data_IF_995082347400
#
_entry.id   IF_995082347400
#
_cell.length_a   1.000
_cell.length_b   1.000
_cell.length_c   1.000
_cell.angle_alpha   90.00
_cell.angle_beta   90.00
_cell.angle_gamma   90.00
#
_symmetry.space_group_name_H-M   'P 1'
#
loop_
_entity.id
_entity.type
_entity.pdbx_description
1 polymer ?
#
# COMPACT_ATOMS: atom_id res chain seq x y z
N UNK A 1 9.31 12.05 42.88
CA UNK A 1 10.40 12.50 42.39
C UNK A 1 10.59 13.05 40.98
N UNK A 2 10.57 14.62 40.56
CA UNK A 2 10.87 15.23 39.00
C UNK A 2 12.06 14.69 38.33
N UNK A 3 11.74 13.67 37.56
CA UNK A 3 12.94 13.56 36.77
C UNK A 3 13.58 14.84 35.65
N UNK A 4 14.70 14.92 36.17
CA UNK A 4 15.12 16.47 35.54
C UNK A 4 15.24 16.04 34.18
N UNK A 5 14.58 16.63 33.16
CA UNK A 5 14.40 16.43 32.10
C UNK A 5 15.73 16.62 31.31
N UNK A 6 16.40 16.18 30.36
CA UNK A 6 17.57 16.19 29.72
C UNK A 6 17.58 17.49 28.64
N UNK A 7 18.00 18.51 28.68
CA UNK A 7 17.78 19.83 28.14
C UNK A 7 19.33 19.97 27.67
N UNK A 8 19.29 19.81 26.24
CA UNK A 8 20.36 20.40 25.42
C UNK A 8 20.58 21.47 24.41
N UNK A 9 21.76 21.81 24.26
CA UNK A 9 21.21 23.49 23.41
C UNK A 9 21.68 23.08 22.25
N UNK A 10 21.08 23.50 20.76
CA UNK A 10 21.29 23.55 19.70
C UNK A 10 23.00 24.25 19.52
N UNK A 11 23.34 23.78 18.47
CA UNK A 11 24.94 23.66 18.34
C UNK A 11 24.72 24.38 16.35
N UNK A 12 24.06 23.78 15.92
CA UNK A 12 24.36 24.28 14.23
C UNK A 12 23.08 23.73 14.03
N UNK A 13 22.55 24.27 12.72
CA UNK A 13 21.45 23.62 11.47
C UNK A 13 22.24 23.95 10.81
N UNK A 14 21.89 22.96 9.77
CA UNK A 14 22.42 23.24 8.23
C UNK A 14 20.98 22.29 7.85
N UNK A 15 20.09 22.74 7.36
CA UNK A 15 18.87 22.38 6.55
C UNK A 15 18.03 21.93 7.63
N UNK A 16 17.57 20.60 7.13
CA UNK A 16 16.95 19.71 7.81
C UNK A 16 17.53 19.15 9.57
N UNK A 17 18.87 19.39 8.90
CA UNK A 17 19.95 19.05 9.77
C UNK A 17 20.04 19.74 11.21
N UNK A 18 20.50 18.98 12.55
CA UNK A 18 20.47 19.79 13.27
C UNK A 18 20.95 18.91 14.32
N UNK A 19 22.39 19.64 14.74
CA UNK A 19 23.15 19.47 16.13
C UNK A 19 23.24 19.85 17.44
N UNK A 20 23.27 19.27 18.40
CA UNK A 20 22.76 19.33 19.49
C UNK A 20 23.34 18.71 20.09
N UNK A 21 23.86 19.44 21.27
CA UNK A 21 25.01 19.22 22.37
C UNK A 21 24.14 19.05 24.25
N UNK A 22 24.61 17.83 24.92
CA UNK A 22 24.02 17.44 25.91
C UNK A 22 24.85 17.84 26.72
N UNK A 23 24.65 17.65 27.90
CA UNK A 23 25.90 17.18 29.15
C UNK A 23 26.13 15.99 29.26
N UNK A 24 27.95 15.75 29.73
CA UNK A 24 28.50 14.60 29.20
C UNK A 24 27.95 13.63 30.35
N UNK A 25 27.75 12.35 29.40
CA UNK A 25 27.53 11.21 30.02
C UNK A 25 25.63 11.20 29.94
N UNK A 26 25.19 12.19 29.74
CA UNK A 26 23.47 12.47 28.73
C UNK A 26 23.25 12.25 27.87
N UNK A 27 24.10 11.88 26.92
CA UNK A 27 23.49 11.75 25.43
C UNK A 27 22.31 11.16 24.87
N UNK A 28 21.42 11.33 24.81
CA UNK A 28 20.16 10.75 23.62
C UNK A 28 20.50 9.66 23.02
N UNK A 29 19.46 8.41 23.27
CA UNK A 29 19.72 7.25 22.38
C UNK A 29 19.73 7.88 20.88
N UNK A 30 20.07 6.53 19.92
CA UNK A 30 19.80 6.69 18.61
C UNK A 30 18.33 6.57 18.47
N UNK A 31 17.39 7.47 17.59
CA UNK A 31 16.03 7.30 17.26
C UNK A 31 14.88 8.25 18.55
N UNK A 32 16.11 8.84 19.64
CA UNK A 32 15.23 9.46 20.55
C UNK A 32 14.23 10.41 20.04
N UNK A 33 13.34 10.60 20.06
CA UNK A 33 12.83 12.22 20.04
C UNK A 33 13.03 13.84 20.73
N UNK A 34 14.03 14.29 20.11
CA UNK A 34 14.03 15.45 20.56
C UNK A 34 13.20 16.99 20.60
N UNK A 35 12.54 17.31 21.51
CA UNK A 35 11.95 18.54 21.37
C UNK A 35 12.80 20.08 21.35
N UNK A 36 12.80 20.78 20.16
CA UNK A 36 13.64 22.01 20.66
C UNK A 36 12.08 23.25 20.00
N UNK A 37 11.87 24.25 20.98
CA UNK A 37 11.15 24.78 21.74
C UNK A 37 11.98 26.48 20.64
N UNK A 38 11.10 27.37 20.00
CA UNK A 38 11.49 28.74 19.58
C UNK A 38 11.62 29.77 20.36
N UNK A 39 10.42 29.77 21.61
CA UNK A 39 10.62 30.64 22.72
C UNK A 39 10.14 30.07 23.96
N UNK A 40 10.95 30.77 24.96
CA UNK A 40 10.97 30.80 26.46
C UNK A 40 9.94 31.04 27.41
N UNK A 41 9.21 31.81 26.25
CA UNK A 41 8.42 33.34 27.33
C UNK A 41 6.55 32.73 26.75
N UNK A 42 6.23 32.09 25.63
CA UNK A 42 5.39 32.24 25.43
C UNK A 42 4.13 30.60 25.89
N UNK A 43 3.05 31.34 26.35
CA UNK A 43 2.70 29.86 26.69
C UNK A 43 2.25 28.92 25.38
N UNK A 44 2.57 28.78 24.47
CA UNK A 44 2.57 28.67 23.18
C UNK A 44 3.62 28.17 22.74
N UNK A 45 4.53 27.01 23.10
CA UNK A 45 5.38 26.91 23.06
C UNK A 45 5.50 26.33 21.36
N UNK A 46 5.91 26.83 20.21
CA UNK A 46 5.92 26.02 18.61
C UNK A 46 7.48 24.85 19.32
N UNK A 47 6.69 23.70 19.14
CA UNK A 47 7.85 22.78 19.25
C UNK A 47 8.08 22.27 18.20
N UNK A 48 9.50 22.12 17.14
CA UNK A 48 10.09 21.25 16.57
C UNK A 48 10.80 19.88 17.00
N UNK A 49 10.24 19.27 16.59
CA UNK A 49 10.84 17.75 16.82
C UNK A 49 11.73 17.30 15.88
N UNK A 50 13.20 16.48 16.16
CA UNK A 50 13.81 16.48 15.40
C UNK A 50 14.42 15.08 15.90
N UNK A 51 14.83 13.54 15.64
CA UNK A 51 14.91 12.85 15.82
C UNK A 51 16.72 12.32 15.60
N UNK A 52 16.88 11.48 16.64
CA UNK A 52 18.70 11.40 16.78
C UNK A 52 19.33 10.13 15.52
N UNK A 53 19.92 10.99 14.58
CA UNK A 53 20.51 10.31 13.87
C UNK A 53 22.26 9.49 14.17
N UNK A 54 23.04 10.30 14.57
CA UNK A 54 23.93 9.81 14.88
C UNK A 54 24.87 10.31 15.91
N UNK A 55 25.60 9.80 16.55
CA UNK A 55 26.70 10.19 17.38
C UNK A 55 28.07 11.16 16.92
N UNK A 56 27.95 12.51 17.11
CA UNK A 56 29.27 13.19 17.14
C UNK A 56 30.78 12.96 17.78
N UNK A 57 30.40 12.65 19.24
CA UNK A 57 31.41 12.90 19.70
C UNK A 57 31.44 14.49 20.50
N UNK A 58 32.10 14.49 21.49
CA UNK A 58 31.86 15.99 21.91
C UNK A 58 30.90 16.20 22.33
N UNK A 59 29.75 15.07 23.03
CA UNK A 59 28.49 15.18 23.57
C UNK A 59 27.44 15.94 22.61
N UNK A 60 27.77 15.77 21.28
CA UNK A 60 26.71 16.21 20.12
C UNK A 60 26.24 15.02 19.54
N UNK A 61 24.90 15.39 19.33
CA UNK A 61 24.26 14.67 18.78
C UNK A 61 23.52 15.38 17.49
N UNK A 62 23.57 14.13 16.06
CA UNK A 62 23.16 14.86 14.72
C UNK A 62 21.88 14.61 14.68
N UNK A 63 20.75 15.02 14.52
CA UNK A 63 19.68 15.17 14.59
C UNK A 63 18.98 15.19 12.83
N UNK A 64 17.38 14.93 12.53
CA UNK A 64 16.87 14.79 11.54
C UNK A 64 15.62 15.84 12.02
N UNK A 65 15.03 16.77 11.46
CA UNK A 65 13.99 17.14 11.95
C UNK A 65 12.61 16.55 10.76
N UNK A 66 11.83 16.46 11.33
CA UNK A 66 10.48 15.93 11.26
C UNK A 66 9.47 17.46 10.82
N UNK A 67 10.00 18.50 10.63
CA UNK A 67 9.03 19.52 10.38
C UNK A 67 10.52 20.58 9.67
N UNK A 68 9.73 22.15 9.02
CA UNK A 68 11.11 23.08 8.89
C UNK A 68 11.44 23.59 9.95
N UNK A 69 13.21 24.05 9.77
CA UNK A 69 13.92 24.23 10.65
C UNK A 69 14.22 25.79 10.93
N UNK A 70 13.60 26.38 9.77
CA UNK A 70 13.25 27.65 9.49
C UNK A 70 12.93 28.66 10.64
N UNK A 71 13.67 29.76 11.00
CA UNK A 71 13.71 30.35 12.38
C UNK A 71 15.12 29.70 13.40
N UNK A 72 14.91 28.38 13.27
CA UNK A 72 15.94 27.94 14.40
C UNK A 72 17.26 27.95 14.53
N UNK A 73 17.54 28.40 15.90
CA UNK A 73 18.93 29.68 15.70
C UNK A 73 19.89 28.61 16.74
N UNK A 74 20.87 29.11 17.02
CA UNK A 74 21.95 28.31 18.08
C UNK A 74 21.28 28.92 19.66
N UNK A 75 21.65 27.76 20.27
CA UNK A 75 21.38 27.99 22.13
C UNK A 75 19.94 27.70 22.11
N UNK A 76 18.64 27.85 21.43
CA UNK A 76 17.37 26.81 21.38
C UNK A 76 17.66 25.89 22.68
N UNK A 77 17.09 25.90 23.14
CA UNK A 77 16.79 24.54 24.33
C UNK A 77 16.24 23.46 23.75
N UNK A 78 16.84 22.12 23.93
CA UNK A 78 16.50 20.86 22.79
C UNK A 78 16.23 19.97 24.23
N UNK A 79 14.94 19.77 24.44
CA UNK A 79 14.72 18.38 25.71
C UNK A 79 14.88 17.06 24.65
N UNK A 80 15.54 16.27 25.62
CA UNK A 80 15.16 14.65 24.98
C UNK A 80 13.99 14.27 25.65
N UNK A 81 13.68 13.43 25.45
CA UNK A 81 12.17 12.91 25.16
C UNK A 81 12.27 11.63 26.09
N UNK A 82 13.27 10.84 26.18
CA UNK A 82 13.80 9.79 26.62
C UNK A 82 12.99 8.68 25.53
N UNK A 83 12.60 8.85 24.51
CA UNK A 83 12.07 7.74 23.65
C UNK A 83 11.94 8.14 22.36
N UNK A 84 11.50 7.34 21.70
CA UNK A 84 11.33 7.38 19.82
C UNK A 84 10.11 7.78 19.69
N UNK A 85 10.01 8.69 18.69
CA UNK A 85 8.54 9.06 18.40
C UNK A 85 7.15 8.50 18.65
N UNK A 86 6.53 8.66 19.42
CA UNK A 86 5.46 7.95 20.11
C UNK A 86 4.19 8.58 19.50
N UNK A 87 3.18 7.61 18.84
CA UNK A 87 2.21 8.07 17.86
C UNK A 87 0.73 7.50 18.39
N UNK A 88 0.01 8.07 18.61
CA UNK A 88 -1.62 7.36 19.51
C UNK A 88 -1.66 6.39 18.45
N UNK A 89 -3.29 5.36 19.14
CA UNK A 89 -3.23 3.85 18.66
C UNK A 89 -4.28 3.40 19.32
N UNK A 90 -4.66 2.41 18.40
CA UNK A 90 -6.73 2.35 18.80
C UNK A 90 -7.34 2.66 17.83
N UNK A 91 -8.59 2.39 18.01
CA UNK A 91 -9.38 2.79 17.19
C UNK A 91 -9.55 3.78 16.64
N UNK A 92 -9.76 5.11 18.22
CA UNK A 92 -9.58 6.62 17.73
C UNK A 92 -9.04 7.17 16.78
N UNK A 93 -8.39 6.50 16.40
CA UNK A 93 -7.57 6.96 14.84
C UNK A 93 -8.06 6.72 13.68
N UNK A 94 -9.44 5.86 13.69
CA UNK A 94 -9.91 5.50 12.35
C UNK A 94 -11.16 7.02 11.91
N UNK A 95 -10.89 7.34 11.25
CA UNK A 95 -11.76 8.38 10.14
C UNK A 95 -10.63 9.53 10.19
N UNK A 96 -9.37 9.34 10.76
CA UNK A 96 -8.51 10.83 10.58
C UNK A 96 -7.59 10.85 10.09
N UNK A 97 -6.97 11.79 9.55
CA UNK A 97 -5.49 12.24 8.91
C UNK A 97 -4.59 12.76 10.18
N UNK A 98 -3.31 12.12 10.12
CA UNK A 98 -2.14 11.96 10.83
C UNK A 98 -1.18 12.91 9.85
N UNK A 99 0.01 13.38 10.23
CA UNK A 99 1.34 13.17 10.23
C UNK A 99 2.08 12.44 10.92
N UNK A 100 3.42 12.61 10.49
CA UNK A 100 4.54 11.91 10.99
C UNK A 100 4.53 11.43 12.41
N UNK A 101 4.22 12.75 13.44
CA UNK A 101 4.17 12.93 14.32
C UNK A 101 2.68 12.16 15.35
N UNK A 102 2.23 11.72 14.28
CA UNK A 102 0.52 10.62 14.59
C UNK A 102 -0.34 12.52 15.51
N UNK A 103 -0.25 13.47 15.22
CA UNK A 103 -1.06 14.89 15.06
C UNK A 103 -1.93 14.55 13.79
N UNK A 104 -3.72 15.38 14.40
CA UNK A 104 -4.33 15.51 13.01
C UNK A 104 -3.81 16.61 12.73
N UNK A 105 -4.44 16.53 11.34
CA UNK A 105 -4.31 17.46 10.07
C UNK A 105 -5.44 17.50 9.15
N UNK A 106 -6.16 16.99 9.35
CA UNK A 106 -7.68 17.02 9.18
C UNK A 106 -8.58 18.20 9.19
N UNK A 107 -8.91 18.86 10.06
CA UNK A 107 -8.91 20.41 10.91
C UNK A 107 -10.44 19.57 11.35
N UNK A 108 -10.73 18.53 11.76
CA UNK A 108 -11.77 18.11 12.73
C UNK A 108 -10.87 18.72 14.19
N UNK A 109 -12.05 19.16 14.73
CA UNK A 109 -11.86 20.00 16.54
C UNK A 109 -11.62 18.61 17.63
N UNK A 110 -12.45 17.68 17.06
CA UNK A 110 -12.41 16.27 17.79
C UNK A 110 -10.98 15.94 18.45
N UNK A 111 -11.24 15.65 19.63
CA UNK A 111 -9.82 15.01 20.34
C UNK A 111 -9.87 13.45 19.72
N UNK A 112 -8.14 13.10 19.35
CA UNK A 112 -8.08 11.56 19.34
C UNK A 112 -8.17 10.87 20.88
N UNK A 113 -8.80 10.00 20.61
CA UNK A 113 -9.11 8.90 21.98
C UNK A 113 -8.50 7.87 21.55
N UNK A 114 -7.14 7.97 22.00
CA UNK A 114 -6.05 6.98 21.80
C UNK A 114 -6.14 5.91 22.93
N UNK A 115 -6.10 4.37 22.68
CA UNK A 115 -5.40 3.64 23.95
C UNK A 115 -4.87 3.57 24.29
N UNK A 116 -3.55 4.00 24.06
CA UNK A 116 -2.23 4.08 24.02
C UNK A 116 -1.74 4.86 22.72
N UNK A 117 0.03 5.07 23.30
CA UNK A 117 0.64 5.31 22.48
C UNK A 117 1.98 4.85 22.34
N UNK A 118 2.17 4.08 20.89
CA UNK A 118 3.31 3.43 20.98
C UNK A 118 4.82 4.06 19.94
N UNK A 119 5.68 3.39 19.90
CA UNK A 119 6.97 4.36 19.45
C UNK A 119 6.92 3.77 18.29
N UNK A 120 7.53 4.66 17.07
CA UNK A 120 7.60 3.84 15.69
C UNK A 120 8.52 3.19 15.31
N UNK A 121 9.98 2.79 15.99
CA UNK A 121 10.92 2.18 15.97
C UNK A 121 10.26 1.52 16.98
N UNK A 122 10.09 -0.07 16.62
CA UNK A 122 9.60 -1.23 17.18
C UNK A 122 9.90 -2.43 16.31
N UNK A 123 10.81 -3.61 17.23
CA UNK A 123 11.49 -4.44 16.30
C UNK A 123 10.31 -5.20 15.58
N UNK A 124 10.90 -6.06 14.60
CA UNK A 124 10.23 -6.74 13.40
C UNK A 124 9.49 -8.42 14.84
N UNK A 125 8.45 -8.65 14.62
CA UNK A 125 7.75 -10.04 15.38
C UNK A 125 9.27 -11.26 15.47
N UNK A 126 9.54 -11.87 16.52
CA UNK A 126 10.14 -12.98 16.66
C UNK A 126 9.53 -14.13 15.58
N UNK A 127 10.72 -14.76 15.57
CA UNK A 127 10.13 -16.00 14.55
C UNK A 127 9.52 -17.23 15.25
N UNK A 128 9.39 -17.01 16.76
CA UNK A 128 8.38 -17.95 17.37
C UNK A 128 6.62 -17.58 17.23
N UNK A 129 6.49 -16.14 16.88
CA UNK A 129 5.31 -15.25 17.02
C UNK A 129 4.76 -15.57 15.97
N UNK A 130 5.34 -15.55 14.43
CA UNK A 130 5.35 -15.83 13.45
C UNK A 130 4.37 -16.97 12.92
N UNK A 131 2.92 -16.66 12.49
CA UNK A 131 2.09 -18.00 11.68
C UNK A 131 2.82 -19.08 10.38
N UNK A 132 2.77 -19.82 11.45
CA UNK A 132 3.65 -20.95 9.92
C UNK A 132 2.50 -21.09 8.90
N UNK A 133 1.19 -20.43 8.54
CA UNK A 133 0.74 -20.98 7.91
C UNK A 133 0.76 -19.82 6.63
N UNK A 134 0.46 -20.59 5.38
CA UNK A 134 0.25 -19.62 4.35
C UNK A 134 -1.10 -19.92 4.11
N UNK A 135 -1.92 -18.59 4.00
CA UNK A 135 -3.52 -18.62 3.59
C UNK A 135 -3.56 -17.59 2.75
N UNK A 136 -4.39 -17.66 1.73
CA UNK A 136 -4.84 -16.82 1.19
C UNK A 136 -5.58 -15.34 1.71
N UNK A 137 -5.69 -14.23 1.28
CA UNK A 137 -6.51 -13.46 2.03
C UNK A 137 -7.36 -12.83 0.65
N UNK A 138 -8.63 -13.56 0.94
CA UNK A 138 -9.50 -13.45 -0.52
C UNK A 138 -10.40 -12.08 -0.54
N UNK A 139 -10.45 -11.58 -1.63
CA UNK A 139 -10.64 -10.13 -1.77
C UNK A 139 -11.76 -9.91 -2.72
N UNK A 140 -12.46 -10.83 -3.31
CA UNK A 140 -13.71 -10.56 -3.70
C UNK A 140 -13.59 -10.38 -5.24
N UNK A 141 -12.55 -10.12 -5.57
CA UNK A 141 -12.15 -9.65 -6.73
C UNK A 141 -11.53 -10.52 -7.72
N UNK A 142 -12.29 -10.94 -8.83
CA UNK A 142 -11.84 -11.95 -9.77
C UNK A 142 -10.87 -12.00 -10.11
N UNK A 143 -10.05 -10.99 -10.76
CA UNK A 143 -9.22 -11.31 -11.12
C UNK A 143 -7.89 -10.89 -10.43
N UNK A 144 -8.07 -10.58 -8.95
CA UNK A 144 -7.19 -10.64 -8.05
C UNK A 144 -6.83 -12.07 -8.02
N UNK A 145 -7.86 -12.33 -7.12
CA UNK A 145 -8.30 -13.85 -6.49
C UNK A 145 -7.83 -15.17 -7.18
N UNK A 146 -8.40 -15.12 -8.37
CA UNK A 146 -7.36 -16.25 -10.06
C UNK A 146 -6.06 -15.84 -9.72
N UNK A 147 -5.74 -15.28 -10.64
CA UNK A 147 -4.74 -14.75 -11.03
C UNK A 147 -2.95 -14.03 -10.51
N UNK A 148 -3.53 -13.43 -9.58
CA UNK A 148 -2.36 -12.81 -8.58
C UNK A 148 -2.95 -12.80 -7.11
N UNK A 149 -3.62 -14.06 -6.29
CA UNK A 149 -3.88 -13.98 -5.10
C UNK A 149 -3.10 -13.53 -3.95
N UNK A 150 -3.39 -12.97 -3.27
CA UNK A 150 -2.81 -12.02 -1.95
C UNK A 150 -2.43 -13.31 -1.13
N UNK A 151 -1.55 -12.89 -0.39
CA UNK A 151 -1.20 -14.25 0.90
C UNK A 151 -1.49 -13.29 1.91
N UNK A 152 -1.97 -13.75 3.09
CA UNK A 152 -2.07 -12.76 4.61
C UNK A 152 -0.60 -12.45 5.03
N UNK A 153 -0.32 -11.65 5.36
CA UNK A 153 0.79 -11.12 5.55
C UNK A 153 1.85 -10.66 4.54
N UNK A 154 1.76 -11.23 3.55
CA UNK A 154 2.00 -10.48 2.62
C UNK A 154 2.26 -9.48 1.83
N UNK A 155 3.45 -9.27 1.05
CA UNK A 155 3.61 -7.39 0.18
C UNK A 155 3.40 -8.10 -0.81
N UNK A 156 2.49 -6.80 -1.46
CA UNK A 156 1.76 -6.95 -2.86
C UNK A 156 1.86 -5.39 -3.57
N UNK A 157 3.22 -5.60 -4.71
CA UNK A 157 3.78 -4.44 -5.30
C UNK A 157 1.97 -4.18 -6.23
N UNK A 158 1.88 -2.93 -6.27
CA UNK A 158 0.84 -2.48 -7.05
C UNK A 158 1.73 -1.03 -8.36
N UNK A 159 1.24 -1.78 -9.22
CA UNK A 159 1.85 -0.77 -10.33
C UNK A 159 0.83 -0.37 -11.27
N UNK A 160 1.29 0.92 -11.70
CA UNK A 160 0.48 1.38 -12.77
C UNK A 160 0.26 2.97 -12.60
N UNK A 161 0.38 3.28 -14.09
CA UNK A 161 0.23 5.03 -13.97
C UNK A 161 -0.95 5.74 -13.91
N UNK A 162 -0.90 7.12 -14.45
CA UNK A 162 -2.09 7.51 -13.50
C UNK A 162 -3.67 7.31 -14.71
N UNK A 163 -4.43 7.67 -14.37
CA UNK A 163 -5.92 7.04 -14.28
C UNK A 163 -6.33 5.80 -14.64
N UNK A 164 -5.41 4.89 -14.26
CA UNK A 164 -5.82 3.20 -14.71
C UNK A 164 -6.73 2.95 -13.15
N UNK A 165 -7.06 3.51 -12.22
CA UNK A 165 -8.49 3.14 -11.07
C UNK A 165 -7.40 2.43 -9.99
N UNK A 166 -6.44 3.48 -9.75
CA UNK A 166 -5.70 2.61 -8.29
C UNK A 166 -6.33 2.80 -7.31
N UNK A 167 -6.68 4.56 -7.03
CA UNK A 167 -7.48 4.61 -5.95
C UNK A 167 -9.15 4.09 -5.33
N UNK A 168 -9.58 3.54 -7.05
CA UNK A 168 -11.07 3.02 -6.52
C UNK A 168 -10.79 1.33 -6.35
N UNK A 169 -9.45 0.58 -6.83
CA UNK A 169 -8.98 -0.22 -6.38
C UNK A 169 -8.73 -0.61 -5.19
N UNK A 170 -8.00 0.32 -4.32
CA UNK A 170 -7.90 0.55 -3.44
C UNK A 170 -8.91 0.82 -1.94
N UNK A 171 -9.70 1.32 -2.36
CA UNK A 171 -11.34 1.40 -1.61
C UNK A 171 -11.83 0.64 -2.14
N UNK A 172 -11.96 -0.52 -2.78
CA UNK A 172 -12.61 -1.64 -3.00
C UNK A 172 -11.90 -2.72 -1.98
N UNK A 173 -10.63 -2.76 -2.36
CA UNK A 173 -9.80 -3.91 -1.07
C UNK A 173 -10.32 -3.16 0.02
N UNK A 174 -10.42 -2.00 0.78
CA UNK A 174 -11.09 -1.61 1.87
C UNK A 174 -12.14 -1.58 2.51
N UNK A 175 -13.00 -1.85 1.52
CA UNK A 175 -14.40 -1.79 1.73
C UNK A 175 -15.14 -3.39 1.94
N UNK A 176 -13.91 -4.67 1.23
CA UNK A 176 -14.21 -5.69 1.23
C UNK A 176 -13.63 -6.35 1.91
N UNK A 177 -12.42 -6.18 2.57
CA UNK A 177 -11.28 -6.50 4.12
C UNK A 177 -12.44 -6.00 4.97
N UNK A 178 -12.85 -5.13 5.10
CA UNK A 178 -13.75 -4.48 6.51
C UNK A 178 -14.90 -5.26 6.47
N UNK A 179 -15.92 -5.66 5.04
CA UNK A 179 -17.08 -6.04 5.31
C UNK A 179 -16.52 -7.79 6.05
N UNK A 180 -15.75 -8.30 4.99
CA UNK A 180 -15.96 -9.80 5.18
C UNK A 180 -14.88 -10.64 5.72
N UNK A 181 -13.48 -9.32 6.21
CA UNK A 181 -12.91 -10.18 7.52
C UNK A 181 -13.03 -9.44 8.87
N UNK A 182 -13.74 -8.37 8.97
CA UNK A 182 -13.97 -7.29 10.24
C UNK A 182 -12.59 -6.47 10.40
N UNK A 183 -11.59 -6.46 9.21
CA UNK A 183 -10.40 -5.65 9.12
C UNK A 183 -10.40 -4.24 9.24
N UNK A 184 -9.41 -3.43 9.81
CA UNK A 184 -9.43 -1.97 9.51
C UNK A 184 -8.24 -2.19 8.54
N UNK A 185 -7.85 -0.88 8.13
CA UNK A 185 -7.18 -0.35 7.22
C UNK A 185 -5.93 1.08 7.50
N UNK A 186 -4.78 1.02 7.21
CA UNK A 186 -4.33 2.02 7.77
C UNK A 186 -3.31 2.76 5.75
N UNK A 187 -3.96 3.74 5.87
CA UNK A 187 -3.16 4.36 4.52
C UNK A 187 -2.32 5.67 4.74
N UNK A 188 -1.16 4.91 4.27
CA UNK A 188 0.33 5.64 4.52
C UNK A 188 0.80 6.29 3.23
N UNK A 189 0.66 7.96 3.07
CA UNK A 189 0.75 8.53 1.98
C UNK A 189 2.42 9.34 1.76
N UNK A 190 3.09 9.02 1.32
CA UNK A 190 4.60 8.77 1.51
C UNK A 190 4.72 9.83 0.15
N UNK A 191 5.49 11.12 0.16
CA UNK A 191 5.80 11.79 -0.16
C UNK A 191 4.62 12.13 -1.56
N UNK A 192 3.53 12.33 -1.67
CA UNK A 192 2.78 12.51 -2.34
C UNK A 192 1.86 13.83 -2.67
N UNK A 193 1.52 14.13 -3.55
CA UNK A 193 1.02 15.85 -3.48
C UNK A 193 -0.14 16.17 -2.42
N UNK A 194 0.08 17.18 -1.98
CA UNK A 194 -1.06 17.55 -0.65
C UNK A 194 -2.77 17.19 -1.35
N UNK A 195 -2.92 17.66 -2.99
CA UNK A 195 -4.10 17.77 -3.82
C UNK A 195 -4.41 16.21 -3.93
N UNK A 196 -3.88 15.42 -4.16
CA UNK A 196 -4.05 13.62 -4.59
C UNK A 196 -4.38 13.18 -2.71
N UNK A 197 -3.69 13.49 -2.20
CA UNK A 197 -3.92 13.12 -0.23
C UNK A 197 -5.54 13.71 0.27
N UNK A 198 -5.74 14.78 -0.57
CA UNK A 198 -7.12 15.67 -0.11
C UNK A 198 -8.16 14.71 -1.08
N UNK A 199 -7.81 14.68 -1.89
CA UNK A 199 -8.68 13.75 -2.82
C UNK A 199 -9.27 12.74 -2.60
N UNK A 200 -8.32 11.36 -2.16
CA UNK A 200 -8.35 10.23 -1.70
C UNK A 200 -9.27 10.31 0.07
N UNK A 201 -9.04 11.19 0.28
CA UNK A 201 -9.65 11.52 1.81
C UNK A 201 -11.50 11.94 1.65
N UNK A 202 -11.54 12.62 0.71
CA UNK A 202 -13.11 13.27 0.02
C UNK A 202 -13.74 11.68 -0.50
N UNK A 203 -12.67 11.21 -1.21
CA UNK A 203 -13.08 9.87 -2.24
C UNK A 203 -13.46 8.82 -1.51
N UNK A 204 -12.72 8.47 -0.22
CA UNK A 204 -13.19 7.87 1.19
C UNK A 204 -14.66 8.18 1.64
N UNK A 205 -14.78 9.55 2.10
CA UNK A 205 -15.43 9.79 2.93
C UNK A 205 -17.04 9.74 1.34
N UNK A 206 -17.04 9.69 0.34
CA UNK A 206 -18.31 9.44 -0.30
C UNK A 206 -18.53 7.87 -0.40
N UNK A 207 -17.46 7.05 -0.56
CA UNK A 207 -17.28 5.73 -0.43
C UNK A 207 -17.85 5.02 0.63
N UNK A 208 -17.80 5.84 1.79
CA UNK A 208 -18.22 5.52 3.13
C UNK A 208 -17.17 4.29 3.59
N UNK A 209 -16.42 4.58 3.34
CA UNK A 209 -14.56 3.66 3.55
C UNK A 209 -13.88 4.29 4.82
N UNK A 210 -14.01 5.36 5.32
CA UNK A 210 -13.35 6.25 5.92
C UNK A 210 -13.16 5.88 7.42
N UNK A 211 -14.35 5.32 7.50
CA UNK A 211 -14.52 5.12 9.00
C UNK A 211 -14.09 3.46 9.64
N UNK A 212 -13.39 2.90 9.03
CA UNK A 212 -12.29 1.92 8.80
C UNK A 212 -11.52 2.04 8.42
N UNK A 213 -10.63 3.72 7.89
CA UNK A 213 -9.66 3.74 7.74
C UNK A 213 -8.53 4.88 8.55
N UNK A 214 -7.07 4.43 8.55
CA UNK A 214 -6.46 5.94 9.40
C UNK A 214 -5.64 6.05 8.09
N UNK A 215 -5.25 7.67 8.09
CA UNK A 215 -4.73 7.94 7.40
C UNK A 215 -3.46 8.48 7.44
N UNK A 216 -2.39 8.96 7.25
CA UNK A 216 -0.87 9.21 7.75
C UNK A 216 -0.39 9.63 6.58
N UNK A 217 -0.28 10.83 6.55
CA UNK A 217 0.49 11.65 5.02
C UNK A 217 1.98 12.76 5.86
N UNK A 218 2.80 11.75 4.75
CA UNK A 218 3.75 12.80 4.72
C UNK A 218 3.88 13.50 3.33
N UNK A 219 3.71 14.34 3.03
CA UNK A 219 3.31 14.80 1.86
C UNK A 219 4.92 15.20 1.13
N UNK A 220 5.10 15.64 0.05
CA UNK A 220 6.29 15.63 -1.30
C UNK A 220 6.99 17.16 -0.56
N UNK A 221 6.04 18.12 0.21
CA UNK A 221 6.39 19.96 0.65
C UNK A 221 7.29 19.50 1.99
N UNK A 222 6.97 18.08 2.36
CA UNK A 222 7.91 18.15 3.92
C UNK A 222 8.71 17.57 3.99
N UNK A 223 9.71 17.94 5.27
CA UNK A 223 11.14 17.80 4.92
C UNK A 223 11.57 15.96 4.82
N UNK A 224 12.94 15.67 4.67
CA UNK A 224 12.84 14.15 3.86
C UNK A 224 12.55 13.44 5.27
N UNK A 225 13.41 14.09 6.54
CA UNK A 225 12.61 13.41 7.88
C UNK A 225 11.15 12.50 7.86
N UNK A 226 10.13 13.19 7.90
CA UNK A 226 9.19 13.66 7.91
C UNK A 226 8.88 12.44 6.89
N UNK A 227 9.29 12.59 5.46
CA UNK A 227 9.03 11.21 4.66
C UNK A 227 9.52 10.27 4.53
N UNK A 228 10.61 10.39 5.09
CA UNK A 228 11.04 8.74 5.63
C UNK A 228 10.50 7.86 6.97
N UNK A 229 9.89 8.77 7.85
CA UNK A 229 9.23 8.80 9.00
C UNK A 229 7.85 7.43 8.97
N UNK A 230 6.91 8.40 7.88
CA UNK A 230 5.65 8.45 7.87
C UNK A 230 5.35 6.78 7.57
N UNK A 231 6.24 6.22 6.98
CA UNK A 231 5.59 4.80 6.67
C UNK A 231 5.50 4.21 7.87
N UNK A 232 6.19 4.36 8.98
CA UNK A 232 6.69 3.91 10.21
C UNK A 232 5.49 4.12 11.21
N UNK A 233 5.02 5.63 10.76
CA UNK A 233 3.92 5.78 11.72
C UNK A 233 2.64 4.70 11.72
N UNK A 234 2.40 4.84 10.17
CA UNK A 234 1.05 4.02 9.59
C UNK A 234 1.49 2.46 10.36
N UNK A 235 2.48 2.28 9.76
CA UNK A 235 3.13 0.62 10.65
C UNK A 235 2.37 0.51 11.55
N UNK A 236 2.64 1.47 12.32
CA UNK A 236 2.78 1.48 13.96
C UNK A 236 1.19 1.06 14.39
N UNK A 237 0.39 1.92 13.34
CA UNK A 237 -0.91 2.01 13.58
C UNK A 237 -1.56 0.89 13.60
N UNK A 238 -1.62 -0.18 12.22
CA UNK A 238 -1.39 -1.46 11.79
C UNK A 238 -0.94 -2.64 12.83
N UNK A 239 0.17 -2.28 13.32
CA UNK A 239 0.64 -3.18 14.09
C UNK A 239 0.12 -3.60 15.42
N UNK A 240 -0.52 -2.57 15.88
CA UNK A 240 -1.46 -2.27 17.27
C UNK A 240 -2.68 -3.11 16.83
N UNK A 241 -3.26 -3.15 15.41
CA UNK A 241 -4.71 -3.50 15.19
C UNK A 241 -4.02 -5.02 15.08
N UNK A 242 -3.49 -5.23 14.57
CA UNK A 242 -2.93 -6.83 14.26
C UNK A 242 -2.56 -7.50 15.33
N UNK A 243 -1.87 -6.85 16.47
CA UNK A 243 -1.53 -7.38 17.60
C UNK A 243 -2.49 -7.22 19.10
N UNK A 244 -3.24 -6.41 19.13
CA UNK A 244 -3.95 -6.19 20.04
C UNK A 244 -5.78 -6.62 20.13
N UNK A 245 -5.80 -5.75 18.80
CA UNK A 245 -7.06 -6.20 18.00
C UNK A 245 -7.27 -7.41 17.70
N UNK A 246 -5.82 -8.37 17.04
CA UNK A 246 -5.92 -9.50 16.55
C UNK A 246 -6.62 -9.65 15.55
N UNK A 247 -7.05 -8.76 14.49
CA UNK A 247 -7.31 -8.27 13.33
C UNK A 247 -6.39 -8.70 12.00
N UNK A 248 -6.87 -8.95 10.77
CA UNK A 248 -6.35 -8.69 9.79
C UNK A 248 -6.41 -7.48 9.21
N UNK A 249 -5.29 -7.04 8.98
CA UNK A 249 -5.07 -5.90 8.46
C UNK A 249 -4.42 -5.31 7.42
N UNK A 250 -5.28 -4.33 6.53
CA UNK A 250 -4.37 -3.66 5.35
C UNK A 250 -3.64 -2.85 5.95
N UNK A 251 -2.50 -2.64 5.09
CA UNK A 251 -1.62 -1.55 5.25
C UNK A 251 -1.15 -1.33 3.65
N UNK A 252 -1.45 0.14 3.51
CA UNK A 252 -1.48 0.45 2.11
C UNK A 252 -0.07 1.88 2.10
N UNK A 253 0.76 1.49 1.25
CA UNK A 253 2.07 2.22 1.51
C UNK A 253 1.84 3.32 0.09
N UNK A 254 1.82 4.35 -0.15
CA UNK A 254 1.95 4.86 -1.66
C UNK A 254 2.91 5.89 -1.58
N UNK A 255 4.17 6.26 -1.86
CA UNK A 255 4.94 5.35 -2.71
C UNK A 255 5.97 4.73 -1.99
N UNK A 256 6.24 3.45 -2.08
CA UNK A 256 7.53 3.01 -1.23
C UNK A 256 8.80 3.47 -1.83
N UNK A 257 8.80 4.04 -3.08
CA UNK A 257 10.25 4.47 -3.85
C UNK A 257 10.19 6.07 -2.99
N UNK A 258 8.79 6.57 -2.59
CA UNK A 258 9.62 8.08 -1.78
C UNK A 258 10.22 7.86 -0.63
N UNK A 259 9.51 6.79 0.49
CA UNK A 259 10.54 6.28 1.02
C UNK A 259 12.09 5.74 1.21
N UNK A 260 12.24 5.37 -0.37
CA UNK A 260 13.91 5.10 -0.25
C UNK A 260 14.41 6.36 -0.80
N UNK A 261 13.92 7.09 -1.57
CA UNK A 261 14.29 8.50 -1.95
C UNK A 261 14.44 9.33 -0.53
N UNK A 262 13.88 9.69 0.49
CA UNK A 262 13.85 10.49 1.57
C UNK A 262 14.69 9.41 2.41
N UNK A 263 15.08 8.39 2.71
CA UNK A 263 16.36 7.53 2.97
C UNK A 263 17.84 8.51 2.47
N UNK A 264 17.43 8.66 1.19
CA UNK A 264 18.71 9.18 0.53
C UNK A 264 19.23 10.01 0.61
N UNK A 265 18.45 11.13 0.79
CA UNK A 265 18.42 12.75 0.88
C UNK A 265 18.99 12.66 2.65
N UNK A 266 18.27 11.81 3.10
CA UNK A 266 19.09 11.86 4.97
C UNK A 266 20.08 11.63 4.78
N UNK A 267 20.72 10.51 4.02
CA UNK A 267 21.76 9.25 4.39
C UNK A 267 23.33 10.74 3.85
N UNK A 268 22.65 11.24 2.69
CA UNK A 268 23.60 12.16 2.20
C UNK A 268 23.96 13.93 2.69
N UNK A 269 22.84 14.37 3.34
CA UNK A 269 23.07 15.21 4.65
C UNK A 269 23.56 14.81 5.53
N UNK A 270 23.24 13.48 6.22
CA UNK A 270 25.22 12.75 7.30
C UNK A 270 26.12 12.65 7.00
N UNK A 271 26.41 12.82 5.47
CA UNK A 271 27.58 12.93 5.25
C UNK A 271 27.72 11.18 4.61
N UNK A 272 27.29 10.46 4.92
CA UNK A 272 27.36 8.94 3.99
C UNK A 272 27.60 8.87 2.98
N UNK A 273 29.02 8.02 2.66
CA UNK A 273 29.05 8.20 1.26
C UNK A 273 28.15 7.11 0.38
N UNK A 274 27.59 7.31 -0.58
CA UNK A 274 26.69 7.03 -1.15
C UNK A 274 27.39 5.53 -1.95
N UNK A 275 25.98 4.98 -1.97
CA UNK A 275 26.06 3.68 -3.04
C UNK A 275 25.94 3.81 -4.51
N UNK A 276 25.70 2.69 -5.14
CA UNK A 276 25.35 2.88 -6.81
C UNK A 276 24.27 3.86 -6.73
N UNK A 277 23.83 4.41 -8.09
CA UNK A 277 23.34 5.29 -8.34
C UNK A 277 23.01 6.39 -7.49
N UNK A 278 23.38 6.87 -6.71
CA UNK A 278 23.76 8.28 -5.65
C UNK A 278 22.93 7.50 -4.56
N UNK A 279 21.96 6.24 -4.12
CA UNK A 279 21.36 5.95 -2.88
C UNK A 279 22.04 5.24 -1.58
N UNK A 280 21.54 4.93 -0.43
CA UNK A 280 22.12 5.33 0.94
C UNK A 280 22.93 3.63 0.50
N UNK A 281 23.75 3.74 1.65
CA UNK A 281 24.99 2.36 1.75
C UNK A 281 24.06 1.59 2.80
N UNK A 282 22.76 1.58 3.33
CA UNK A 282 21.90 1.37 4.22
C UNK A 282 20.53 0.36 3.34
N UNK A 283 20.79 0.98 1.96
CA UNK A 283 19.30 0.55 1.12
C UNK A 283 18.60 -0.31 1.48
N UNK A 284 19.09 -1.67 1.45
CA UNK A 284 18.68 -2.78 2.09
C UNK A 284 18.34 -3.13 3.29
N UNK A 285 18.88 -2.72 4.16
CA UNK A 285 18.94 -2.49 5.56
C UNK A 285 17.33 -1.77 6.03
N UNK A 286 17.13 -0.58 5.35
CA UNK A 286 16.22 0.27 5.71
C UNK A 286 15.24 -0.16 4.73
N UNK A 287 14.97 -1.04 3.88
CA UNK A 287 13.69 -1.54 3.20
C UNK A 287 13.52 -2.87 3.82
N UNK A 288 14.66 -3.36 4.56
CA UNK A 288 14.27 -4.67 5.22
C UNK A 288 13.61 -4.77 6.19
N UNK A 289 14.01 -3.45 7.44
CA UNK A 289 13.59 -3.24 8.80
C UNK A 289 12.11 -2.75 8.41
N UNK A 290 11.75 -2.27 7.84
CA UNK A 290 10.41 -2.02 7.50
C UNK A 290 9.38 -3.09 6.90
N UNK A 291 10.15 -3.74 6.03
CA UNK A 291 9.16 -4.98 5.23
C UNK A 291 8.72 -6.09 6.13
N UNK A 292 10.06 -6.67 7.14
CA UNK A 292 9.79 -7.73 8.13
C UNK A 292 9.17 -7.33 9.17
N UNK A 293 8.30 -6.29 9.19
CA UNK A 293 7.74 -5.91 10.29
C UNK A 293 6.26 -6.32 9.65
N UNK A 294 6.11 -6.28 8.53
CA UNK A 294 4.91 -6.67 7.74
C UNK A 294 4.67 -8.01 7.29
N UNK A 295 4.16 -8.55 8.65
CA UNK A 295 4.14 -10.04 8.35
C UNK A 295 2.71 -10.95 9.05
N UNK A 296 2.47 -11.92 9.06
CA UNK A 296 1.33 -12.45 10.04
C UNK A 296 2.24 -12.76 10.62
N UNK A 297 1.37 -12.76 12.33
CA UNK A 297 1.63 -13.62 13.56
C UNK A 297 0.54 -14.42 14.06
N UNK A 298 0.51 -15.08 15.23
CA UNK A 298 -0.18 -15.78 15.95
C UNK A 298 -1.45 -15.48 16.26
N UNK A 299 -1.15 -13.50 16.39
CA UNK A 299 -2.72 -12.81 16.81
C UNK A 299 -2.85 -12.53 15.57
N UNK A 300 -2.44 -12.04 14.50
CA UNK A 300 -3.50 -11.76 13.22
C UNK A 300 -2.28 -11.30 12.47
N UNK A 301 -3.10 -10.41 11.01
CA UNK A 301 -1.69 -10.33 9.95
C UNK A 301 -2.12 -8.95 9.79
N UNK A 302 -0.89 -8.16 8.81
CA UNK A 302 -0.33 -7.22 8.31
C UNK A 302 -0.47 -7.73 6.71
N UNK A 303 -1.17 -7.60 5.46
CA UNK A 303 -1.16 -7.48 4.56
C UNK A 303 -0.79 -6.34 3.43
N UNK A 304 0.12 -5.73 3.36
CA UNK A 304 0.81 -4.22 2.75
C UNK A 304 0.04 -4.68 1.14
N UNK A 305 -0.24 -3.59 0.43
CA UNK A 305 -0.10 -3.20 -0.76
C UNK A 305 0.69 -1.59 -1.15
N UNK A 306 1.68 -1.90 -1.83
CA UNK A 306 2.50 -0.92 -1.45
C UNK A 306 2.81 -0.72 -3.24
N UNK A 307 2.30 0.69 -3.55
CA UNK A 307 2.65 1.64 -5.00
C UNK A 307 4.23 1.88 -4.96
N UNK A 308 4.30 1.00 -6.67
CA UNK A 308 5.57 1.02 -6.86
C UNK A 308 6.06 1.90 -7.62
N UNK A 309 6.68 2.49 -7.32
CA UNK A 309 7.22 3.36 -9.19
C UNK A 309 8.84 3.20 -9.64
N UNK A 310 8.73 2.94 -10.67
CA UNK A 310 10.12 2.59 -11.58
C UNK A 310 10.59 3.14 -12.14
N UNK A 311 11.84 4.23 -11.33
CA UNK A 311 12.80 4.90 -12.44
C UNK A 311 12.95 5.00 -13.73
N UNK A 312 12.27 6.11 -14.56
CA UNK A 312 12.68 5.71 -16.29
C UNK A 312 12.60 4.42 -16.95
N UNK A 313 11.35 3.61 -16.15
CA UNK A 313 11.50 2.02 -16.34
C UNK A 313 12.28 1.32 -16.58
N UNK A 314 13.04 1.54 -15.67
CA UNK A 314 14.48 0.46 -15.19
C UNK A 314 14.04 -0.24 -14.27
N UNK A 315 13.92 -1.67 -14.04
CA UNK A 315 13.85 -2.55 -13.24
C UNK A 315 15.01 -2.88 -12.86
N UNK A 316 16.19 -2.54 -13.10
CA UNK A 316 17.47 -2.72 -12.62
C UNK A 316 18.39 -1.59 -11.64
N UNK A 317 17.11 -0.33 -11.82
CA UNK A 317 17.28 0.66 -10.39
C UNK A 317 17.33 -0.38 -9.17
N UNK A 318 18.37 0.42 -8.02
CA UNK A 318 18.25 -0.43 -6.84
C UNK A 318 17.46 -0.10 -5.97
N UNK A 319 16.25 1.11 -6.27
CA UNK A 319 15.15 0.85 -5.34
C UNK A 319 14.29 0.17 -5.47
N UNK A 320 13.77 -0.37 -6.78
CA UNK A 320 13.08 -1.22 -7.35
C UNK A 320 13.10 -2.70 -6.56
N UNK A 321 14.72 -3.06 -7.15
CA UNK A 321 15.29 -3.65 -7.19
C UNK A 321 15.51 -4.58 -5.78
N UNK A 322 15.61 -3.75 -4.54
CA UNK A 322 15.21 -3.77 -3.06
C UNK A 322 13.68 -4.25 -3.03
N UNK A 323 13.18 -3.65 -3.00
CA UNK A 323 11.76 -3.89 -2.84
C UNK A 323 10.78 -4.95 -3.70
N UNK A 324 11.50 -5.55 -5.13
CA UNK A 324 10.86 -6.53 -5.23
C UNK A 324 11.22 -7.85 -4.32
N UNK A 325 12.75 -7.82 -3.99
CA UNK A 325 12.95 -9.01 -3.27
C UNK A 325 12.12 -9.38 -2.00
N UNK A 326 11.39 -8.28 -1.92
CA UNK A 326 10.58 -8.56 -0.37
C UNK A 326 8.41 -8.81 -0.63
N UNK A 327 8.62 -8.99 -2.48
CA UNK A 327 7.02 -8.87 -2.38
C UNK A 327 6.76 -10.13 -3.46
N UNK A 328 5.77 -10.61 -2.63
CA UNK A 328 5.16 -12.18 -2.55
C UNK A 328 3.66 -11.76 -3.48
N UNK A 329 3.43 -10.59 -3.95
CA UNK A 329 2.57 -10.67 -5.35
C UNK A 329 2.69 -9.12 -5.91
N UNK A 330 2.45 -9.33 -7.24
CA UNK A 330 2.37 -8.18 -7.89
C UNK A 330 0.99 -7.94 -8.71
N UNK A 331 0.52 -6.81 -8.66
CA UNK A 331 -0.90 -6.51 -9.12
C UNK A 331 -0.58 -5.05 -9.91
N UNK A 332 -0.56 -5.30 -11.66
CA UNK A 332 -0.20 -4.09 -12.63
C UNK A 332 -1.86 -3.83 -13.22
N UNK A 333 -1.72 -2.67 -13.21
CA UNK A 333 -2.83 -1.53 -13.75
C UNK A 333 -2.14 -1.36 -15.26
N UNK A 334 -3.57 -1.85 -16.35
CA UNK A 334 -2.89 -1.83 -17.55
C UNK A 334 -3.66 -0.54 -17.99
N UNK A 335 -3.32 0.62 -18.72
CA UNK A 335 -4.14 1.39 -19.84
C UNK A 335 -4.57 0.73 -20.49
N UNK A 336 -4.21 0.19 -21.28
CA UNK A 336 -5.24 -0.80 -22.57
C UNK A 336 -6.16 -1.33 -22.11
N UNK A 337 -6.13 -2.06 -21.02
CA UNK A 337 -7.15 -2.43 -20.46
C UNK A 337 -8.50 -1.63 -20.11
N UNK A 338 -7.97 -0.46 -19.33
CA UNK A 338 -8.58 1.01 -18.95
C UNK A 338 -9.27 0.78 -20.30
N UNK A 339 -8.73 1.27 -21.31
CA UNK A 339 -9.04 1.34 -22.30
C UNK A 339 -10.25 0.58 -23.13
N UNK A 340 -10.11 -0.69 -22.91
CA UNK A 340 -11.42 -1.55 -23.55
C UNK A 340 -12.35 -1.19 -22.58
N UNK A 341 -12.38 -0.77 -21.92
CA UNK A 341 -13.77 -0.35 -20.62
C UNK A 341 -13.58 -1.67 -19.55
N UNK A 342 -12.40 -2.44 -19.71
CA UNK A 342 -12.55 -3.34 -18.38
C UNK A 342 -11.85 -2.98 -17.08
N UNK A 343 -12.60 -2.66 -16.12
CA UNK A 343 -12.44 -2.49 -14.46
C UNK A 343 -12.80 -3.36 -13.55
N UNK A 344 -11.94 -3.86 -12.50
CA UNK A 344 -10.55 -3.30 -12.39
C UNK A 344 -9.60 -3.92 -13.80
N UNK A 345 -9.01 -2.69 -14.37
CA UNK A 345 -7.74 -2.86 -15.36
C UNK A 345 -7.11 -3.77 -15.11
N UNK A 346 -6.93 -4.60 -14.15
CA UNK A 346 -5.57 -5.28 -14.10
C UNK A 346 -5.41 -6.36 -15.01
N UNK A 347 -3.80 -6.24 -15.29
CA UNK A 347 -3.63 -7.26 -16.36
C UNK A 347 -3.29 -9.10 -15.98
N UNK A 348 -3.83 -9.82 -16.43
CA UNK A 348 -3.89 -11.28 -16.06
C UNK A 348 -2.67 -12.03 -16.60
N UNK A 349 -1.77 -11.47 -17.49
CA UNK A 349 -0.77 -11.54 -17.98
C UNK A 349 0.62 -10.86 -17.04
N UNK A 350 0.44 -9.73 -16.53
CA UNK A 350 2.00 -9.13 -16.20
C UNK A 350 1.54 -9.22 -14.72
N UNK A 351 0.11 -9.40 -14.21
CA UNK A 351 0.33 -9.48 -12.92
C UNK A 351 0.76 -10.91 -11.95
N UNK A 352 1.44 -11.00 -10.91
CA UNK A 352 1.89 -12.33 -10.44
C UNK A 352 1.80 -12.68 -9.01
N UNK A 353 1.51 -13.83 -8.56
CA UNK A 353 1.80 -14.45 -7.16
C UNK A 353 2.45 -15.63 -6.98
N UNK A 354 3.49 -15.42 -5.90
CA UNK A 354 4.24 -16.46 -5.47
C UNK A 354 3.54 -17.58 -5.01
N UNK A 355 2.58 -17.47 -4.37
CA UNK A 355 1.41 -18.33 -4.03
C UNK A 355 0.72 -19.27 -4.67
N UNK A 356 0.19 -18.90 -6.11
CA UNK A 356 -0.28 -19.46 -7.42
C UNK A 356 0.89 -20.70 -7.93
N UNK A 357 0.81 -22.04 -7.34
CA UNK A 357 1.54 -22.84 -7.40
C UNK A 357 0.36 -24.01 -6.71
N UNK A 358 0.54 -25.20 -7.47
CA UNK A 358 -0.47 -26.12 -7.43
C UNK A 358 -0.46 -27.14 -5.55
N UNK A 359 0.76 -26.81 -4.94
CA UNK A 359 1.09 -27.23 -4.01
C UNK A 359 0.66 -26.39 -2.91
N UNK A 360 0.05 -25.21 -2.67
CA UNK A 360 -0.25 -23.62 -1.86
C UNK A 360 -1.89 -23.93 -2.17
N UNK A 361 -2.49 -23.62 -3.63
CA UNK A 361 -3.49 -23.31 -3.66
C UNK A 361 -4.14 -24.18 -4.17
N UNK A 362 -3.83 -25.60 -4.64
CA UNK A 362 -4.54 -26.40 -5.10
C UNK A 362 -4.83 -26.66 -6.54
N UNK A 363 -4.63 -27.65 -7.25
CA UNK A 363 -4.53 -28.20 -8.81
C UNK A 363 -5.54 -27.16 -9.23
N UNK A 364 -6.31 -27.34 -8.89
CA UNK A 364 -7.92 -26.67 -9.58
C UNK A 364 -7.45 -24.94 -9.65
N UNK A 365 -7.22 -24.66 -8.50
CA UNK A 365 -7.24 -22.90 -8.78
C UNK A 365 -6.12 -22.85 -9.87
N UNK A 366 -5.19 -23.52 -9.91
CA UNK A 366 -3.57 -23.53 -10.53
C UNK A 366 -4.30 -23.48 -12.12
N UNK A 367 -4.84 -24.52 -12.11
CA UNK A 367 -5.33 -25.04 -13.56
C UNK A 367 -6.29 -24.12 -14.54
N UNK A 368 -7.21 -23.60 -13.18
CA UNK A 368 -7.73 -22.62 -14.22
C UNK A 368 -7.39 -21.53 -14.40
N UNK A 369 -6.21 -21.00 -13.39
CA UNK A 369 -5.24 -19.93 -13.19
C UNK A 369 -4.55 -19.91 -14.64
N UNK A 370 -4.05 -20.92 -14.80
CA UNK A 370 -2.98 -21.05 -16.08
C UNK A 370 -3.59 -21.43 -17.31
N UNK A 371 -4.92 -21.90 -16.98
CA UNK A 371 -5.72 -21.89 -18.56
C UNK A 371 -6.50 -20.44 -18.74
N UNK A 372 -6.85 -19.83 -17.90
CA UNK A 372 -7.40 -18.27 -18.32
C UNK A 372 -5.79 -17.55 -18.69
N UNK A 373 -4.64 -18.18 -18.64
CA UNK A 373 -3.45 -16.46 -19.15
C UNK A 373 -2.94 -17.53 -20.18
N UNK A 374 -2.81 -19.08 -20.70
CA UNK A 374 -2.94 -19.50 -21.81
C UNK A 374 -3.84 -19.07 -23.29
N UNK A 375 -5.00 -19.08 -22.91
CA UNK A 375 -5.93 -18.21 -23.71
C UNK A 375 -5.63 -16.98 -23.39
N UNK A 376 -5.67 -16.46 -22.74
CA UNK A 376 -5.31 -14.77 -23.20
C UNK A 376 -4.25 -14.96 -24.02
N UNK A 377 -3.35 -15.53 -23.29
CA UNK A 377 -1.58 -15.10 -24.29
C UNK A 377 -1.50 -15.41 -25.80
N UNK A 378 -2.33 -16.79 -26.19
CA UNK A 378 -2.47 -17.03 -27.42
C UNK A 378 -3.61 -16.00 -28.01
N UNK A 379 -4.76 -15.27 -27.37
CA UNK A 379 -5.38 -14.32 -27.96
C UNK A 379 -4.56 -13.10 -28.49
N UNK A 380 -3.55 -12.73 -27.65
CA UNK A 380 -2.65 -11.52 -27.81
C UNK A 380 -1.84 -11.93 -28.67
N UNK A 381 -0.99 -13.40 -29.21
CA UNK A 381 -0.33 -14.05 -30.33
C UNK A 381 -1.36 -13.43 -31.46
N UNK A 382 -2.13 -13.91 -31.42
CA UNK A 382 -3.03 -13.66 -32.81
C UNK A 382 -3.89 -12.24 -32.94
N UNK A 383 -3.91 -11.53 -32.16
CA UNK A 383 -3.98 -9.86 -32.42
C UNK A 383 -3.55 -9.12 -33.64
N UNK A 384 -2.22 -9.42 -33.78
CA UNK A 384 -1.48 -8.91 -34.89
C UNK A 384 -2.18 -9.30 -36.50
N UNK A 385 -2.60 -10.62 -36.29
CA UNK A 385 -3.24 -11.15 -37.61
C UNK A 385 -4.74 -11.13 -37.72
N UNK A 386 -4.96 -10.78 -37.12
CA UNK A 386 -6.62 -10.48 -36.78
C UNK A 386 -6.62 -8.87 -37.43
N UNK A 387 -5.56 -8.26 -36.56
CA UNK A 387 -5.66 -6.37 -37.33
C UNK A 387 -5.33 -6.59 -39.06
N UNK A 388 -4.33 -7.16 -39.12
CA UNK A 388 -3.87 -7.01 -40.90
C UNK A 388 -5.11 -8.10 -41.54
N UNK A 389 -5.21 -9.12 -41.18
CA UNK A 389 -5.71 -9.94 -42.32
C UNK A 389 -7.41 -10.14 -41.60
N UNK A 390 -7.88 -10.31 -40.63
CA UNK A 390 -9.37 -10.15 -40.27
C UNK A 390 -9.22 -11.46 -39.43
N UNK A 391 -10.35 -11.45 -38.81
CA UNK A 391 -10.69 -12.79 -37.92
C UNK A 391 -11.46 -13.75 -39.00
N UNK A 392 -11.59 -13.29 -40.55
CA UNK A 392 -11.98 -14.57 -41.34
C UNK A 392 -10.83 -15.86 -42.06
N UNK A 393 -9.65 -15.18 -41.61
CA UNK A 393 -8.48 -15.92 -42.15
C UNK A 393 -7.90 -16.90 -40.80
N UNK A 394 -8.07 -16.70 -39.85
CA UNK A 394 -8.02 -17.51 -38.69
C UNK A 394 -8.57 -19.07 -38.76
N UNK A 395 -8.24 -20.20 -38.09
CA UNK A 395 -8.61 -21.67 -38.39
C UNK A 395 -9.78 -21.71 -37.31
N UNK A 396 -10.84 -22.88 -37.42
CA UNK A 396 -11.57 -22.58 -36.66
C UNK A 396 -11.66 -22.75 -35.28
N UNK A 397 -10.40 -23.42 -34.89
CA UNK A 397 -9.67 -23.80 -33.73
C UNK A 397 -8.90 -22.21 -32.96
N UNK A 398 -8.72 -21.27 -33.75
CA UNK A 398 -8.56 -19.90 -33.69
C UNK A 398 -9.31 -19.02 -33.00
N UNK A 399 -10.52 -19.26 -33.81
CA UNK A 399 -11.89 -18.46 -33.82
C UNK A 399 -12.62 -19.07 -32.22
N UNK A 400 -12.28 -20.15 -31.71
CA UNK A 400 -13.16 -20.77 -30.65
C UNK A 400 -11.94 -19.84 -29.56
N UNK A 401 -10.80 -20.02 -29.70
CA UNK A 401 -9.72 -19.55 -28.54
C UNK A 401 -10.18 -17.99 -28.61
N UNK A 402 -10.01 -16.87 -29.48
CA UNK A 402 -10.39 -16.01 -29.29
C UNK A 402 -11.96 -15.21 -29.08
N UNK A 403 -12.71 -16.29 -29.06
CA UNK A 403 -14.17 -16.42 -28.43
C UNK A 403 -14.30 -16.49 -27.15
N UNK A 404 -13.47 -17.69 -26.63
CA UNK A 404 -12.98 -17.55 -24.67
C UNK A 404 -12.99 -16.57 -24.37
N UNK A 405 -11.49 -16.02 -25.14
CA UNK A 405 -10.66 -15.25 -24.47
C UNK A 405 -11.63 -14.06 -24.53
N UNK A 406 -12.37 -13.37 -25.63
CA UNK A 406 -13.37 -12.21 -25.23
C UNK A 406 -14.11 -12.64 -23.80
N UNK A 407 -14.44 -13.38 -23.76
CA UNK A 407 -15.42 -13.74 -22.66
C UNK A 407 -14.92 -13.68 -21.32
N UNK A 408 -13.64 -14.33 -21.40
CA UNK A 408 -12.82 -14.19 -20.16
C UNK A 408 -12.33 -13.00 -20.00
N UNK A 409 -12.12 -11.67 -20.59
CA UNK A 409 -11.94 -10.73 -20.51
C UNK A 409 -12.54 -9.62 -20.18
N UNK A 410 -13.81 -10.28 -20.52
CA UNK A 410 -15.20 -9.42 -19.77
C UNK A 410 -15.86 -9.90 -18.54
N UNK A 411 -15.54 -11.07 -18.26
CA UNK A 411 -15.37 -11.58 -16.94
C UNK A 411 -14.47 -11.51 -15.73
N UNK A 412 -13.64 -11.00 -16.58
CA UNK A 412 -12.57 -10.36 -15.32
C UNK A 412 -12.79 -8.87 -14.93
N UNK A 413 -13.82 -8.37 -15.63
CA UNK A 413 -14.40 -7.15 -15.20
C UNK A 413 -15.25 -7.44 -14.14
N UNK A 414 -15.82 -6.38 -12.78
CA UNK A 414 -16.72 -6.40 -12.02
C UNK A 414 -16.98 -5.16 -11.72
N UNK A 415 -18.43 -5.12 -11.07
CA UNK A 415 -19.07 -3.79 -10.32
C UNK A 415 -18.21 -4.06 -9.55
N UNK A 416 -17.58 -2.54 -8.31
CA UNK A 416 -17.41 -2.18 -7.40
C UNK A 416 -18.69 -1.53 -6.68
N UNK A 417 -18.36 -2.09 -5.06
CA UNK A 417 -19.44 -1.37 -4.54
C UNK A 417 -19.70 0.30 -4.01
N UNK A 418 -17.71 0.43 -3.92
CA UNK A 418 -17.20 2.02 -3.69
C UNK A 418 -17.75 3.04 -5.16
N UNK A 419 -18.01 2.03 -6.52
CA UNK A 419 -18.55 2.78 -7.41
C UNK A 419 -19.72 2.87 -7.88
N UNK A 420 -20.50 2.53 -7.09
CA UNK A 420 -22.03 2.74 -7.00
C UNK A 420 -22.59 3.64 -7.37
N UNK A 421 -22.59 4.61 -6.48
CA UNK A 421 -22.44 6.14 -6.93
C UNK A 421 -22.92 6.38 -8.39
N UNK A 422 -21.11 6.60 -9.02
CA UNK A 422 -20.85 6.64 -10.42
C UNK A 422 -21.49 5.99 -10.96
N UNK A 423 -21.40 4.41 -10.82
CA UNK A 423 -22.01 3.70 -12.09
C UNK A 423 -23.61 3.06 -12.21
N UNK A 424 -24.18 3.41 -10.74
CA UNK A 424 -25.44 3.27 -10.85
C UNK A 424 -25.80 1.74 -10.96
N UNK A 425 -24.48 0.93 -11.12
CA UNK A 425 -24.75 -0.80 -10.42
C UNK A 425 -24.20 -1.41 -9.01
N UNK A 426 -24.95 -1.85 -8.74
CA UNK A 426 -24.91 -3.24 -7.47
C UNK A 426 -23.20 -3.57 -7.61
N UNK A 427 -22.47 -3.34 -7.13
CA UNK A 427 -21.13 -3.72 -6.60
C UNK A 427 -21.26 -5.45 -5.71
N UNK A 428 -20.06 -5.91 -6.37
CA UNK A 428 -20.14 -7.32 -6.01
C UNK A 428 -19.34 -7.92 -5.05
N UNK A 429 -19.06 -8.92 -4.39
CA UNK A 429 -17.98 -9.25 -3.61
C UNK A 429 -18.23 -11.36 -4.23
N UNK A 430 -17.54 -11.45 -4.85
CA UNK A 430 -17.48 -12.58 -5.27
C UNK A 430 -16.62 -13.78 -4.98
N UNK A 431 -17.30 -14.63 -4.12
CA UNK A 431 -16.26 -15.63 -3.68
C UNK A 431 -15.22 -16.67 -4.58
N UNK A 432 -14.34 -16.73 -3.79
CA UNK A 432 -13.57 -17.43 -4.74
C UNK A 432 -13.84 -19.04 -5.53
N UNK A 433 -14.45 -19.74 -4.94
CA UNK A 433 -15.43 -20.72 -5.09
C UNK A 433 -16.02 -20.64 -6.95
N UNK A 434 -16.77 -19.48 -6.62
CA UNK A 434 -17.48 -18.94 -7.43
C UNK A 434 -16.69 -18.35 -9.09
N UNK A 435 -15.32 -18.01 -8.48
CA UNK A 435 -14.65 -17.41 -9.49
C UNK A 435 -14.09 -18.61 -10.88
N UNK A 436 -13.78 -19.77 -9.44
CA UNK A 436 -12.96 -21.04 -10.14
C UNK A 436 -13.73 -21.86 -10.66
N UNK A 437 -15.03 -21.94 -10.42
CA UNK A 437 -16.27 -22.56 -11.41
C UNK A 437 -16.77 -21.93 -12.43
N UNK A 438 -16.99 -20.41 -12.37
CA UNK A 438 -17.27 -19.67 -13.15
C UNK A 438 -15.65 -19.66 -14.80
N UNK A 439 -14.77 -19.69 -14.56
CA UNK A 439 -13.75 -19.48 -15.37
C UNK A 439 -13.50 -20.76 -15.83
N UNK A 440 -13.37 -21.71 -14.84
CA UNK A 440 -13.32 -23.29 -15.49
C UNK A 440 -14.87 -24.09 -16.21
N UNK A 441 -15.94 -23.26 -16.21
CA UNK A 441 -17.04 -23.39 -17.19
C UNK A 441 -16.40 -22.62 -18.42
N UNK A 442 -16.56 -21.67 -18.53
CA UNK A 442 -15.75 -20.96 -19.68
C UNK A 442 -14.44 -21.55 -20.45
N UNK A 443 -13.87 -21.87 -19.74
CA UNK A 443 -12.61 -22.61 -20.40
C UNK A 443 -12.85 -23.58 -21.29
N UNK A 444 -14.40 -24.59 -20.42
CA UNK A 444 -14.98 -26.26 -20.70
C UNK A 444 -15.53 -26.09 -21.86
N UNK A 445 -15.92 -24.45 -22.38
CA UNK A 445 -16.57 -24.21 -23.37
C UNK A 445 -18.34 -24.30 -23.16
N UNK A 446 -18.38 -24.34 -21.93
CA UNK A 446 -20.05 -24.58 -21.21
C UNK A 446 -21.06 -23.27 -22.25
N UNK A 447 -20.17 -22.40 -22.30
CA UNK A 447 -20.72 -20.67 -22.71
C UNK A 447 -20.54 -20.43 -23.89
N UNK A 448 -20.18 -21.31 -24.77
CA UNK A 448 -19.68 -20.96 -26.26
C UNK A 448 -20.46 -20.52 -27.14
N UNK A 449 -22.06 -20.58 -26.67
CA UNK A 449 -23.38 -19.72 -27.90
C UNK A 449 -23.65 -19.28 -26.71
N UNK A 450 -23.30 -18.23 -25.75
CA UNK A 450 -23.60 -17.06 -25.30
C UNK A 450 -23.37 -16.13 -25.53
N UNK A 451 -23.80 -14.48 -25.99
CA UNK A 451 -23.03 -13.19 -26.17
C UNK A 451 -21.79 -13.22 -25.39
N UNK A 452 -20.63 -12.69 -25.84
CA UNK A 452 -19.70 -12.40 -24.88
C UNK A 452 -19.95 -10.71 -24.27
N UNK A 453 -20.94 -10.18 -24.85
CA UNK A 453 -21.19 -8.75 -23.70
C UNK A 453 -22.19 -9.15 -22.32
N UNK A 454 -23.04 -10.39 -22.43
CA UNK A 454 -23.35 -11.01 -21.11
C UNK A 454 -22.54 -11.63 -19.83
N UNK A 455 -20.79 -11.15 -19.90
CA UNK A 455 -19.90 -11.67 -19.31
C UNK A 455 -19.33 -10.21 -18.92
N UNK A 456 -19.67 -8.99 -19.14
CA UNK A 456 -19.29 -7.85 -19.10
C UNK A 456 -19.90 -7.13 -17.59
N UNK A 457 -19.21 -7.12 -16.79
CA UNK A 457 -19.52 -6.36 -15.38
C UNK A 457 -20.79 -6.83 -14.80
N UNK A 458 -20.10 -8.72 -14.49
CA UNK A 458 -20.84 -9.20 -13.64
C UNK A 458 -20.15 -9.93 -12.35
N UNK A 459 -21.14 -10.28 -10.95
CA UNK A 459 -20.19 -10.78 -10.47
C UNK A 459 -19.79 -12.44 -10.96
N UNK A 460 -20.81 -13.43 -10.50
CA UNK A 460 -20.83 -14.92 -10.90
C UNK A 460 -20.90 -14.83 -11.96
N UNK A 461 -20.91 -16.53 -12.51
CA UNK A 461 -21.39 -16.65 -14.07
C UNK A 461 -22.64 -16.99 -13.82
N UNK A 462 -23.41 -17.39 -12.81
CA UNK A 462 -24.67 -17.45 -12.48
C UNK A 462 -25.35 -16.04 -13.06
N UNK A 463 -25.00 -14.89 -12.41
CA UNK A 463 -25.02 -13.66 -13.38
C UNK A 463 -24.99 -13.10 -14.84
N UNK A 464 -24.09 -13.52 -15.11
CA UNK A 464 -23.80 -13.97 -16.47
C UNK A 464 -24.76 -15.10 -17.29
N UNK A 465 -24.98 -15.86 -17.17
CA UNK A 465 -26.32 -16.78 -17.89
C UNK A 465 -27.49 -15.84 -17.79
N UNK A 466 -27.85 -15.54 -16.74
CA UNK A 466 -28.94 -14.46 -16.72
C UNK A 466 -29.22 -13.39 -17.39
N UNK A 467 -27.81 -12.41 -17.42
CA UNK A 467 -27.73 -11.51 -18.68
C UNK A 467 -27.92 -11.85 -19.66
N UNK A 468 -27.63 -12.55 -19.83
CA UNK A 468 -27.13 -13.32 -21.45
C UNK A 468 -28.88 -13.73 -21.83
N UNK A 469 -29.99 -14.46 -20.92
CA UNK A 469 -31.40 -14.48 -21.07
C UNK A 469 -31.94 -13.10 -21.32
N UNK A 470 -31.56 -12.39 -20.66
CA UNK A 470 -32.27 -10.84 -20.52
C UNK A 470 -32.11 -10.33 -21.93
N UNK A 471 -30.91 -10.34 -22.19
CA UNK A 471 -30.58 -9.83 -23.68
C UNK A 471 -31.31 -10.41 -24.77
N UNK A 472 -31.47 -11.79 -25.12
CA UNK A 472 -31.97 -12.64 -25.95
C UNK A 472 -33.72 -12.53 -26.15
N UNK A 473 -34.24 -12.15 -24.75
CA UNK A 473 -35.68 -11.59 -24.35
C UNK A 473 -35.68 -10.27 -25.36
N UNK A 474 -34.95 -9.28 -25.04
CA UNK A 474 -34.56 -8.22 -25.89
C UNK A 474 -34.26 -7.92 -27.33
N UNK A 475 -33.78 -9.02 -27.91
CA UNK A 475 -33.33 -8.80 -28.87
C UNK A 475 -32.47 -8.33 -29.33
N UNK A 476 -31.10 -8.19 -28.45
CA UNK A 476 -30.21 -7.48 -28.56
C UNK A 476 -29.37 -8.90 -28.67
#
# INVERSE_FOLDING_TARGET
LSMSNNIGKVVQVIGPVVDVRFDAGHLPAIYNAIHIYHDHKAHDRQKIVVEVMQHLGDDTVRCVAMSSTDGMTRNMEAEDTGAPISIPVGEGVLGRIFNVLGETVDHDPAPVVADEKWPIHRPAPKFDDLSPDTQILETGIKVVDLIAPYVKGGKIGLFGGAGVGKTVLIMELIHNVATEHGGYSVFSGVGERTREGNDLWNEMKESGVINKTALVYGQMNEPPGARMRVGLTGLTMAEYFRDVKKQDVLLFIDNIFRFIQAGSEVSALLGRMPSAVGYQPTLANDVGALQERITSTKEGSITSVQAVYVPADDLTDPAPAATFAHLDATTVLSRSIAELGIYPAVDPLDSTSRILDPHVLGEEHYAVARGVQEVLQKYRDLQDIIAILGMEELSDEDKLTVSRARKIQRFLSQPFFVAEVFTGSPGKYVPLSETLRGFREILDGKYDELPEGAFYMVGTIDEAVQKAKEMQEKGE
#
